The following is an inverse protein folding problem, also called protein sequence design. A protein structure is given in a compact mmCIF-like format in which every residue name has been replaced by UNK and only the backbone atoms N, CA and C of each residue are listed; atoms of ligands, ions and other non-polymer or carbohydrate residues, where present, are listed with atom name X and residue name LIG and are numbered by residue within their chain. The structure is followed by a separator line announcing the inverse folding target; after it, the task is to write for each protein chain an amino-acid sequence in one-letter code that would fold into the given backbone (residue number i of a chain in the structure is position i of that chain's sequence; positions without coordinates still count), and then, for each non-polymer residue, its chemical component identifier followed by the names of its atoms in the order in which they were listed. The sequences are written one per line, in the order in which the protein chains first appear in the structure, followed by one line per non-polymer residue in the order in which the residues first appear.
data_IF_643909290131
#
_entry.id   IF_643909290131
#
_cell.length_a   1.000
_cell.length_b   1.000
_cell.length_c   1.000
_cell.angle_alpha   90.00
_cell.angle_beta   90.00
_cell.angle_gamma   90.00
#
_symmetry.space_group_name_H-M   'P 1'
#
loop_
_entity.id
_entity.type
_entity.pdbx_description
1 polymer ?
#
# COMPACT_ATOMS: atom_id res chain seq x y z
N UNK A 1 -20.24 -12.86 16.46
CA UNK A 1 -18.95 -12.03 15.70
C UNK A 1 -18.15 -11.18 16.58
N UNK A 2 -17.33 -11.21 16.53
CA UNK A 2 -16.55 -10.21 17.65
C UNK A 2 -16.31 -9.10 16.31
N UNK A 3 -16.88 -7.68 16.24
CA UNK A 3 -17.44 -7.09 15.16
C UNK A 3 -15.91 -6.20 14.89
N UNK A 4 -15.02 -6.74 13.88
CA UNK A 4 -13.75 -6.80 13.41
C UNK A 4 -13.61 -5.09 12.95
N UNK A 5 -12.74 -4.15 13.88
CA UNK A 5 -12.46 -2.99 14.05
C UNK A 5 -10.78 -3.07 13.56
N UNK A 6 -10.78 -1.74 12.91
CA UNK A 6 -9.08 -1.25 12.17
C UNK A 6 -9.35 0.49 12.68
N UNK A 7 -7.51 0.25 13.51
CA UNK A 7 -7.40 1.88 13.52
C UNK A 7 -7.00 2.65 12.45
N UNK A 8 -8.47 3.94 12.15
CA UNK A 8 -8.51 4.50 10.73
C UNK A 8 -8.03 5.60 11.21
N UNK A 9 -6.68 6.56 10.42
CA UNK A 9 -6.40 8.05 10.25
C UNK A 9 -7.09 8.72 10.20
N UNK A 10 -7.20 8.61 8.46
CA UNK A 10 -8.31 9.22 8.02
C UNK A 10 -8.91 8.79 6.48
N UNK A 11 -10.18 8.92 6.03
CA UNK A 11 -10.85 8.29 5.07
C UNK A 11 -11.02 9.60 4.36
N UNK A 12 -10.73 9.65 2.77
CA UNK A 12 -11.15 11.10 2.05
C UNK A 12 -11.12 10.71 0.94
N UNK A 13 -11.54 11.65 0.05
CA UNK A 13 -11.46 11.68 -1.48
C UNK A 13 -10.64 12.63 -2.14
N UNK A 14 -9.87 12.28 -3.13
CA UNK A 14 -8.90 12.82 -3.87
C UNK A 14 -8.55 12.69 -5.53
N UNK A 15 -7.55 12.59 -5.63
CA UNK A 15 -6.84 11.90 -6.77
C UNK A 15 -5.53 11.21 -6.41
N UNK A 16 -5.56 10.47 -6.83
CA UNK A 16 -4.24 9.49 -6.74
C UNK A 16 -2.72 10.05 -7.33
N UNK A 17 -2.04 10.45 -6.85
CA UNK A 17 -1.19 11.18 -6.85
C UNK A 17 0.05 10.30 -7.30
N UNK A 18 0.40 8.91 -7.37
CA UNK A 18 1.43 7.86 -7.78
C UNK A 18 1.16 6.67 -8.10
N UNK A 19 1.91 5.66 -8.58
CA UNK A 19 1.59 4.47 -9.29
C UNK A 19 0.88 4.56 -10.81
N UNK A 20 0.85 3.63 -11.65
CA UNK A 20 -0.32 3.64 -12.69
C UNK A 20 -1.51 4.36 -12.68
N UNK A 21 -1.63 4.71 -11.82
CA UNK A 21 -3.19 5.04 -11.48
C UNK A 21 -3.14 6.49 -11.05
N UNK A 22 -2.16 7.19 -11.14
CA UNK A 22 -2.53 8.62 -10.91
C UNK A 22 -2.95 9.41 -11.99
N UNK A 23 -3.80 10.60 -11.31
CA UNK A 23 -4.63 11.44 -11.96
C UNK A 23 -5.77 10.98 -11.94
N UNK A 24 -6.57 9.48 -11.46
CA UNK A 24 -7.56 9.17 -10.95
C UNK A 24 -8.08 9.80 -10.09
N UNK A 25 -9.83 9.67 -10.34
CA UNK A 25 -10.51 9.95 -8.69
C UNK A 25 -10.11 9.02 -7.69
N UNK A 26 -10.01 9.00 -6.31
CA UNK A 26 -9.96 7.87 -5.60
C UNK A 26 -10.47 8.32 -3.89
N UNK A 27 -11.16 7.17 -3.60
CA UNK A 27 -11.10 7.38 -2.36
C UNK A 27 -9.72 6.66 -1.19
N UNK A 28 -9.16 7.32 -0.39
CA UNK A 28 -7.78 6.64 0.38
C UNK A 28 -8.81 6.28 1.68
N UNK A 29 -8.74 5.05 1.93
CA UNK A 29 -8.50 5.04 3.40
C UNK A 29 -7.20 4.32 4.14
N UNK A 30 -6.88 5.48 4.95
CA UNK A 30 -5.13 5.66 5.54
C UNK A 30 -5.24 5.01 6.73
N UNK A 31 -5.13 3.77 7.02
CA UNK A 31 -4.84 2.69 8.47
C UNK A 31 -3.42 3.82 9.15
N UNK A 32 -3.92 3.53 10.61
CA UNK A 32 -2.98 3.85 11.92
C UNK A 32 -1.81 2.71 12.05
N UNK A 33 -0.38 2.97 12.16
CA UNK A 33 0.51 2.61 12.53
C UNK A 33 1.60 1.84 11.44
N UNK A 34 2.70 1.91 11.91
CA UNK A 34 3.59 1.50 10.57
C UNK A 34 5.05 0.67 11.67
N UNK A 35 5.68 -0.29 11.71
CA UNK A 35 6.76 -0.48 12.38
C UNK A 35 8.35 -0.35 11.47
N UNK A 36 8.23 0.51 10.22
CA UNK A 36 9.26 1.27 9.70
C UNK A 36 9.23 2.63 10.45
N UNK A 37 10.73 3.17 10.05
CA UNK A 37 11.02 4.38 10.60
C UNK A 37 11.71 5.40 9.50
N UNK A 38 11.17 4.92 7.93
CA UNK A 38 11.80 5.81 7.34
C UNK A 38 11.77 7.16 6.95
N UNK A 39 13.26 7.20 6.80
CA UNK A 39 14.18 8.88 7.04
C UNK A 39 13.36 9.87 6.22
N UNK A 40 12.46 9.44 4.76
CA UNK A 40 11.45 10.40 4.20
C UNK A 40 10.40 9.96 4.55
N UNK A 41 9.69 9.29 5.55
CA UNK A 41 8.53 9.83 5.65
C UNK A 41 7.58 10.56 5.81
N UNK A 42 7.14 11.17 5.03
CA UNK A 42 5.82 12.45 4.79
C UNK A 42 4.68 12.26 5.89
N UNK A 43 4.15 10.72 6.09
CA UNK A 43 3.07 10.51 6.78
C UNK A 43 3.25 9.91 8.68
N UNK A 44 4.00 10.70 9.21
CA UNK A 44 4.26 10.64 10.57
C UNK A 44 3.23 10.63 11.39
N UNK A 45 2.27 11.20 11.14
CA UNK A 45 0.89 11.42 12.14
C UNK A 45 0.42 10.26 12.09
N UNK A 46 0.45 9.19 10.85
CA UNK A 46 -0.14 7.72 10.97
C UNK A 46 0.34 6.75 11.81
N UNK A 47 1.29 7.55 12.50
CA UNK A 47 2.03 6.30 13.06
C UNK A 47 1.35 6.05 14.42
N UNK A 48 0.71 6.93 15.19
CA UNK A 48 -0.10 6.80 15.99
C UNK A 48 -1.50 7.25 16.38
N UNK A 49 -1.75 8.44 15.64
CA UNK A 49 -3.28 9.16 15.15
C UNK A 49 -4.04 8.07 14.56
N UNK A 50 -5.30 8.24 15.22
CA UNK A 50 -6.35 7.69 14.50
C UNK A 50 -7.41 7.01 15.55
N UNK A 51 -8.91 6.41 15.03
CA UNK A 51 -9.65 6.18 15.68
C UNK A 51 -10.47 4.95 15.70
N UNK A 52 -11.03 3.91 16.12
CA UNK A 52 -11.32 2.61 15.97
C UNK A 52 -12.69 2.94 14.85
N UNK A 53 -12.74 2.15 13.90
CA UNK A 53 -13.87 1.97 13.10
C UNK A 53 -13.96 0.56 12.74
N UNK A 54 -15.35 -0.06 13.01
CA UNK A 54 -15.79 -1.36 12.29
C UNK A 54 -15.59 -1.28 10.84
N UNK A 55 -15.87 -2.43 10.05
CA UNK A 55 -15.53 -2.57 8.69
C UNK A 55 -16.91 -1.64 8.19
N UNK A 56 -18.16 -2.03 8.85
CA UNK A 56 -19.05 -1.38 8.46
C UNK A 56 -19.40 -0.14 8.04
N UNK A 57 -18.88 0.65 9.12
CA UNK A 57 -18.74 2.17 9.01
C UNK A 57 -17.89 2.89 8.17
N UNK A 58 -16.49 2.00 7.57
CA UNK A 58 -15.39 2.44 6.84
C UNK A 58 -16.05 2.33 5.15
N UNK A 59 -16.57 1.34 5.30
CA UNK A 59 -17.84 0.71 3.53
C UNK A 59 -18.61 1.61 3.54
N UNK A 60 -19.24 2.24 4.77
CA UNK A 60 -20.62 3.09 4.89
C UNK A 60 -19.96 4.73 4.30
N UNK A 61 -18.71 4.97 4.94
CA UNK A 61 -17.81 5.89 4.60
C UNK A 61 -17.60 5.94 2.73
N UNK A 62 -17.03 5.05 2.42
CA UNK A 62 -16.47 4.81 1.24
C UNK A 62 -17.04 4.95 0.22
N UNK A 63 -18.72 4.53 0.71
CA UNK A 63 -19.69 4.50 -0.34
C UNK A 63 -20.19 5.75 -0.68
N UNK A 64 -19.88 6.89 0.27
CA UNK A 64 -20.60 7.84 -0.05
C UNK A 64 -20.05 8.65 -0.64
N UNK A 65 -18.62 8.77 -0.84
CA UNK A 65 -18.20 9.38 -2.23
C UNK A 65 -18.38 8.51 -3.69
N UNK A 66 -18.89 7.90 -3.95
CA UNK A 66 -19.39 7.57 -5.20
C UNK A 66 -18.57 6.90 -6.41
N UNK A 67 -17.04 6.99 -5.67
CA UNK A 67 -15.61 6.61 -6.65
C UNK A 67 -15.77 5.30 -6.55
N UNK A 68 -15.36 4.08 -7.92
CA UNK A 68 -14.99 3.30 -7.54
C UNK A 68 -13.45 2.48 -7.45
N UNK A 69 -12.61 3.38 -7.50
CA UNK A 69 -11.31 3.46 -7.06
C UNK A 69 -11.25 3.96 -5.62
N UNK A 70 -10.42 2.84 -4.74
CA UNK A 70 -10.20 3.16 -3.53
C UNK A 70 -8.89 2.91 -2.94
N UNK A 71 -7.81 3.35 -2.36
CA UNK A 71 -6.75 3.05 -2.04
C UNK A 71 -6.58 2.51 -0.76
N UNK A 72 -6.34 1.59 -0.08
CA UNK A 72 -6.24 1.63 1.23
C UNK A 72 -4.38 1.39 1.39
N UNK A 73 -3.93 2.29 2.18
CA UNK A 73 -2.67 2.76 2.61
C UNK A 73 -2.51 2.89 4.24
N UNK A 74 -1.30 3.87 4.81
CA UNK A 74 -1.16 4.28 6.01
C UNK A 74 -0.83 3.18 7.07
N UNK A 75 -0.28 3.94 8.21
CA UNK A 75 1.42 3.62 8.16
C UNK A 75 1.28 2.35 7.29
N UNK A 76 1.81 1.37 8.11
CA UNK A 76 1.84 -0.22 6.97
C UNK A 76 0.15 -0.86 7.06
N UNK A 77 -0.32 -0.44 6.35
CA UNK A 77 -1.96 -1.41 6.57
C UNK A 77 -2.22 -2.78 6.66
N UNK A 78 -0.86 -3.62 6.17
CA UNK A 78 -0.76 -4.73 6.40
C UNK A 78 0.03 -5.48 7.91
N UNK A 79 -0.20 -4.55 8.53
CA UNK A 79 0.11 -4.81 10.50
C UNK A 79 -1.46 -5.08 10.76
N UNK A 80 -2.48 -4.37 10.12
CA UNK A 80 -3.78 -4.50 10.80
C UNK A 80 -4.29 -5.64 10.34
N UNK A 81 -4.94 -7.15 11.00
CA UNK A 81 -5.47 -8.03 10.20
C UNK A 81 -7.17 -8.04 9.48
N UNK A 82 -7.69 -7.10 10.18
CA UNK A 82 -8.52 -7.21 9.58
C UNK A 82 -8.29 -6.22 8.20
N UNK A 83 -8.04 -5.84 7.60
CA UNK A 83 -7.64 -4.85 6.28
C UNK A 83 -7.57 -6.22 5.37
N UNK A 84 -7.55 -7.28 6.23
CA UNK A 84 -7.92 -8.55 4.55
C UNK A 84 -9.51 -8.48 4.67
N UNK A 85 -10.20 -9.01 5.37
CA UNK A 85 -11.87 -8.81 5.02
C UNK A 85 -12.51 -7.40 4.82
N UNK A 86 -11.94 -6.48 5.03
CA UNK A 86 -11.78 -4.93 4.03
C UNK A 86 -11.46 -4.70 2.74
N UNK A 87 -10.28 -4.89 2.48
CA UNK A 87 -9.96 -5.69 0.92
C UNK A 87 -11.25 -6.29 0.14
N UNK A 88 -11.19 -7.82 0.75
CA UNK A 88 -12.52 -8.47 0.27
C UNK A 88 -13.58 -7.97 -0.05
N UNK A 89 -14.17 -7.68 1.48
CA UNK A 89 -15.62 -6.50 0.83
C UNK A 89 -15.49 -5.62 -0.26
N UNK A 90 -14.69 -4.91 -0.48
CA UNK A 90 -14.45 -4.05 -1.06
C UNK A 90 -14.60 -4.37 -2.42
N UNK A 91 -13.64 -5.94 -2.83
CA UNK A 91 -13.77 -6.28 -4.10
C UNK A 91 -15.45 -6.80 -4.64
N UNK A 92 -15.70 -7.38 -3.18
CA UNK A 92 -16.79 -8.37 -3.99
C UNK A 92 -18.04 -7.18 -3.93
N UNK A 93 -17.88 -5.74 -3.18
CA UNK A 93 -19.01 -4.65 -3.78
C UNK A 93 -18.57 -3.88 -5.28
N UNK A 94 -17.54 -4.68 -5.66
CA UNK A 94 -16.93 -4.35 -7.27
C UNK A 94 -16.23 -2.93 -7.39
N UNK A 95 -15.71 -2.51 -6.01
CA UNK A 95 -14.69 -1.72 -6.03
C UNK A 95 -13.15 -1.87 -6.52
N UNK A 96 -12.67 -1.07 -7.40
CA UNK A 96 -11.21 -1.57 -7.88
C UNK A 96 -10.31 -1.32 -6.44
N UNK A 97 -9.78 -1.86 -6.03
CA UNK A 97 -9.17 -2.20 -4.31
C UNK A 97 -7.85 -1.78 -4.86
N UNK A 98 -6.86 -0.78 -4.39
CA UNK A 98 -5.43 -0.72 -4.48
C UNK A 98 -4.82 -0.74 -3.02
N UNK A 99 -3.81 -1.24 -3.08
CA UNK A 99 -2.54 -1.73 -1.70
C UNK A 99 -1.55 -0.69 -1.80
N UNK A 100 -1.61 0.47 -0.73
CA UNK A 100 -0.04 0.29 -1.12
C UNK A 100 0.71 -0.35 0.23
N UNK A 101 1.64 -0.63 -0.03
CA UNK A 101 2.53 -1.18 1.01
C UNK A 101 4.14 -1.60 0.94
N UNK A 102 4.69 -0.75 2.38
CA UNK A 102 6.30 -1.11 2.74
C UNK A 102 6.99 -2.18 2.20
N UNK A 103 6.38 -3.07 1.72
CA UNK A 103 7.10 -4.29 0.92
C UNK A 103 7.57 -5.34 2.28
N UNK A 104 7.55 -4.94 3.71
CA UNK A 104 8.12 -5.92 4.54
C UNK A 104 7.31 -6.37 5.26
N UNK A 105 6.12 -6.26 4.87
CA UNK A 105 4.73 -7.33 5.43
C UNK A 105 4.64 -8.29 4.13
N UNK A 106 4.09 -9.50 4.72
CA UNK A 106 3.50 -10.19 3.85
C UNK A 106 2.27 -9.86 2.85
N UNK A 107 2.73 -10.09 1.67
CA UNK A 107 1.18 -9.47 0.77
C UNK A 107 0.62 -10.97 0.43
N UNK A 108 0.79 -12.21 0.44
CA UNK A 108 0.49 -13.24 0.13
C UNK A 108 -1.18 -13.52 0.50
N UNK A 109 -1.67 -13.02 1.43
CA UNK A 109 -2.86 -12.99 2.01
C UNK A 109 -3.40 -12.08 1.53
N UNK A 110 -3.32 -11.16 0.88
CA UNK A 110 -3.89 -10.13 -0.04
C UNK A 110 -4.80 -10.73 -0.92
N UNK A 111 -6.36 -10.77 -1.28
CA UNK A 111 -7.06 -10.78 -1.85
C UNK A 111 -6.68 -10.81 -3.51
N UNK A 112 -6.95 -12.00 -4.59
CA UNK A 112 -5.87 -11.43 -5.71
C UNK A 112 -6.84 -10.46 -6.46
N UNK A 113 -7.91 -10.00 -6.05
CA UNK A 113 -8.10 -8.57 -7.38
C UNK A 113 -7.56 -7.58 -6.56
N UNK A 114 -7.11 -7.24 -5.32
CA UNK A 114 -6.43 -6.15 -5.23
C UNK A 114 -5.29 -6.06 -5.98
N UNK A 115 -5.09 -4.79 -6.63
CA UNK A 115 -3.63 -4.20 -6.82
C UNK A 115 -2.75 -3.75 -6.14
N UNK A 116 -1.68 -4.61 -6.00
CA UNK A 116 -0.57 -4.36 -4.85
C UNK A 116 0.85 -3.31 -5.15
N UNK A 117 0.18 -2.31 -5.16
CA UNK A 117 1.68 -1.70 -5.19
C UNK A 117 2.61 -1.20 -3.67
N UNK A 118 3.86 -2.13 -3.95
CA UNK A 118 4.56 -2.79 -3.02
C UNK A 118 6.08 -1.53 -3.40
N UNK A 119 6.10 -0.89 -2.21
CA UNK A 119 6.96 -0.24 -2.07
C UNK A 119 8.59 -0.79 -1.63
N UNK A 120 9.52 -1.17 -2.54
CA UNK A 120 11.11 -1.42 -1.80
C UNK A 120 11.87 -0.33 -1.64
N UNK A 121 12.35 -0.88 0.09
CA UNK A 121 12.73 0.47 0.60
C UNK A 121 14.02 0.51 0.33
N UNK A 122 14.43 1.45 -0.57
CA UNK A 122 15.81 1.89 -0.97
C UNK A 122 16.93 2.19 0.36
N UNK A 123 18.15 1.72 0.24
CA UNK A 123 18.94 2.10 1.67
C UNK A 123 18.47 3.56 1.57
N UNK A 124 18.52 4.76 1.12
CA UNK A 124 17.99 6.04 1.74
C UNK A 124 16.70 6.36 2.94
N UNK A 125 16.23 5.11 3.18
CA UNK A 125 15.23 5.03 3.34
C UNK A 125 15.52 4.97 4.57
N UNK A 126 16.92 4.20 5.20
CA UNK A 126 17.19 3.73 6.69
C UNK A 126 16.76 2.65 7.23
N UNK A 127 15.72 2.01 5.70
CA UNK A 127 14.44 0.66 5.95
C UNK A 127 15.09 -0.39 5.18
N UNK A 128 15.79 -0.38 4.35
CA UNK A 128 16.18 -1.19 3.15
C UNK A 128 16.40 -2.87 3.79
N UNK A 129 17.19 -3.14 5.03
CA UNK A 129 17.44 -4.27 5.48
C UNK A 129 15.79 -4.46 6.25
N UNK A 130 14.97 -4.72 6.07
CA UNK A 130 13.36 -4.89 6.53
C UNK A 130 12.60 -5.11 5.32
N UNK A 131 13.46 -5.06 3.53
CA UNK A 131 12.36 -5.62 3.02
C UNK A 131 12.40 -7.33 3.08
N UNK A 132 11.05 -7.22 2.62
CA UNK A 132 10.69 -9.06 2.84
C UNK A 132 11.20 -9.28 1.30
N UNK A 133 11.44 -10.22 0.61
CA UNK A 133 12.15 -10.37 -0.17
C UNK A 133 11.43 -11.65 -0.47
N UNK A 134 10.40 -12.62 0.20
CA UNK A 134 9.46 -13.63 -0.32
C UNK A 134 8.78 -12.85 -1.02
N UNK A 135 7.80 -11.51 -0.67
CA UNK A 135 7.05 -11.00 -1.70
C UNK A 135 6.86 -11.10 -3.10
N UNK A 136 8.46 -11.03 -3.86
CA UNK A 136 8.49 -10.72 -4.97
C UNK A 136 7.78 -12.17 -5.45
N UNK A 137 7.71 -13.33 -4.98
CA UNK A 137 7.01 -14.78 -5.67
C UNK A 137 5.72 -14.36 -5.52
N UNK A 138 5.07 -13.29 -4.67
CA UNK A 138 3.15 -13.20 -4.58
C UNK A 138 2.62 -12.09 -5.61
N UNK A 139 3.67 -11.22 -6.15
CA UNK A 139 3.78 -10.64 -6.97
C UNK A 139 2.98 -10.93 -8.57
N UNK A 140 1.97 -10.30 -9.05
CA UNK A 140 1.37 -10.47 -10.49
C UNK A 140 1.56 -9.75 -11.73
N UNK A 141 1.50 -9.63 -12.86
CA UNK A 141 1.49 -8.54 -13.60
C UNK A 141 0.07 -7.53 -13.65
N UNK A 142 -0.53 -7.81 -12.31
CA UNK A 142 -1.67 -6.67 -12.08
C UNK A 142 -1.08 -5.71 -11.38
N UNK A 143 0.18 -6.16 -10.15
CA UNK A 143 0.62 -4.96 -9.33
C UNK A 143 1.78 -4.20 -10.04
N UNK A 144 2.59 -3.43 -8.84
CA UNK A 144 3.43 -2.54 -9.47
C UNK A 144 4.39 -2.69 -8.11
N UNK A 145 5.84 -2.19 -8.40
CA UNK A 145 6.83 -1.94 -7.21
C UNK A 145 7.14 -0.95 -7.96
N UNK A 146 7.15 0.10 -6.61
CA UNK A 146 7.91 1.15 -6.34
C UNK A 146 9.17 1.46 -5.71
N UNK A 147 9.70 2.06 -6.74
CA UNK A 147 11.17 2.61 -5.70
C UNK A 147 10.98 4.57 -5.09
N UNK A 148 11.39 4.50 -4.04
CA UNK A 148 11.42 5.97 -4.00
C UNK A 148 13.17 6.17 -3.79
N UNK A 149 13.02 7.09 -4.86
CA UNK A 149 14.79 7.49 -5.03
C UNK A 149 15.04 8.73 -4.19
N UNK A 150 15.76 8.57 -3.46
CA UNK A 150 16.40 10.08 -2.72
C UNK A 150 17.53 10.23 -3.03
N UNK A 151 18.29 9.88 -3.53
CA UNK A 151 19.94 9.67 -4.28
C UNK A 151 20.28 9.09 -5.29
N UNK A 152 21.47 8.93 -5.77
CA UNK A 152 21.99 8.79 -6.62
C UNK A 152 21.79 7.27 -6.64
N UNK A 153 22.76 7.05 -5.23
CA UNK A 153 22.76 5.78 -4.37
C UNK A 153 21.61 4.61 -4.84
N UNK A 154 20.42 5.40 -4.66
CA UNK A 154 19.07 4.57 -4.32
C UNK A 154 18.69 4.02 -6.00
N UNK A 155 19.05 5.28 -6.81
CA UNK A 155 18.86 4.66 -8.59
C UNK A 155 19.78 3.20 -8.54
N UNK A 156 20.91 3.86 -8.58
CA UNK A 156 21.78 2.63 -8.58
C UNK A 156 21.22 1.59 -8.23
N UNK A 157 21.18 1.63 -7.29
CA UNK A 157 20.59 -0.02 -5.96
C UNK A 157 19.48 -0.12 -6.37
N UNK A 158 18.35 0.23 -6.82
CA UNK A 158 16.93 0.03 -7.18
C UNK A 158 17.31 -0.85 -9.11
N UNK A 159 18.15 -0.30 -9.43
CA UNK A 159 18.38 -0.71 -11.11
C UNK A 159 19.17 -2.19 -10.82
N UNK A 160 19.99 -2.21 -9.65
CA UNK A 160 20.35 -3.42 -9.43
C UNK A 160 19.67 -4.80 -8.73
N UNK A 161 18.45 -4.78 -7.97
CA UNK A 161 17.43 -5.54 -7.53
C UNK A 161 16.63 -5.20 -9.00
N UNK A 162 16.01 -4.55 -9.71
CA UNK A 162 15.09 -4.91 -10.28
C UNK A 162 16.35 -5.81 -11.94
N UNK A 163 16.91 -6.06 -11.82
CA UNK A 163 17.81 -7.18 -12.83
C UNK A 163 18.35 -7.94 -12.13
N UNK A 164 18.53 -8.39 -10.69
CA UNK A 164 18.56 -9.12 -9.84
C UNK A 164 17.57 -9.93 -9.70
N UNK A 165 15.95 -9.21 -9.72
CA UNK A 165 15.04 -10.06 -9.45
C UNK A 165 14.12 -10.29 -10.51
N UNK A 166 14.50 -9.72 -11.54
CA UNK A 166 13.93 -9.59 -12.82
C UNK A 166 12.11 -9.00 -12.76
N UNK A 167 12.39 -8.17 -12.17
CA UNK A 167 10.89 -7.57 -11.43
C UNK A 167 10.25 -6.95 -12.52
N UNK A 168 11.00 -6.37 -14.08
CA UNK A 168 10.10 -5.72 -14.96
C UNK A 168 9.57 -7.15 -15.92
N UNK A 169 9.90 -8.27 -15.82
CA UNK A 169 9.35 -9.56 -16.45
C UNK A 169 7.74 -9.89 -15.40
N UNK A 170 7.87 -9.34 -14.38
CA UNK A 170 6.67 -9.54 -13.55
C UNK A 170 5.67 -8.88 -13.26
N UNK A 171 5.98 -7.31 -12.94
CA UNK A 171 4.85 -6.37 -13.24
C UNK A 171 5.29 -4.70 -13.49
N UNK A 172 4.65 -4.20 -13.40
CA UNK A 172 5.02 -2.96 -13.48
C UNK A 172 6.14 -2.15 -12.74
N UNK A 173 6.83 -1.40 -12.85
CA UNK A 173 8.37 -1.08 -11.64
C UNK A 173 8.26 0.01 -12.17
N UNK A 174 8.15 0.82 -11.29
CA UNK A 174 8.01 2.55 -11.27
C UNK A 174 9.53 2.95 -9.81
N UNK A 175 10.21 4.17 -10.54
CA UNK A 175 11.04 4.92 -9.88
C UNK A 175 10.65 5.99 -9.88
N UNK A 176 10.21 6.57 -8.25
CA UNK A 176 9.59 7.66 -7.79
C UNK A 176 10.53 8.56 -7.61
N UNK A 177 11.40 10.15 -7.88
CA UNK A 177 12.17 10.84 -7.63
C UNK A 177 11.73 11.60 -6.13
#
# INVERSE_FOLDING_TARGET
MENATLKINEIFFSIQGESTYAGLPCVFVRLTYCNLRCTYCDTTYAFTEGRDMSLEEILTQVERYGCRLVEITGGEPLLQKNVYPLMTELCDRGYRVLLETGGHMSIRSVDSRVVRIMDIKCPSSGESGKNDWSNIEALTARDEVKFVIGNREDYEWAKRILFQHTLNERCTVLFSP
#
